data_IF_723371321228
#
_entry.id   IF_723371321228
#
_cell.length_a   1.000
_cell.length_b   1.000
_cell.length_c   1.000
_cell.angle_alpha   90.00
_cell.angle_beta   90.00
_cell.angle_gamma   90.00
#
_symmetry.space_group_name_H-M   'P 1'
#
loop_
_entity.id
_entity.type
_entity.pdbx_description
1 polymer ?
#
# COMPACT_ATOMS: atom_id res chain seq x y z
N UNK A 1 17.39 -55.98 -20.43
CA UNK A 1 16.34 -54.76 -20.99
C UNK A 1 15.66 -54.46 -19.77
N UNK A 2 15.21 -54.71 -18.32
CA UNK A 2 14.25 -53.71 -17.68
C UNK A 2 14.61 -53.30 -16.31
N UNK A 3 16.06 -53.27 -16.34
CA UNK A 3 16.55 -52.16 -15.44
C UNK A 3 16.47 -50.44 -15.80
N UNK A 4 16.32 -50.37 -17.27
CA UNK A 4 16.61 -48.74 -17.56
C UNK A 4 15.05 -48.11 -17.70
N UNK A 5 14.16 -48.66 -17.78
CA UNK A 5 12.71 -48.48 -17.60
C UNK A 5 12.10 -48.03 -16.53
N UNK A 6 12.39 -48.49 -15.43
CA UNK A 6 12.77 -48.07 -14.28
C UNK A 6 13.21 -46.44 -13.66
N UNK A 7 14.11 -46.47 -14.52
CA UNK A 7 14.97 -44.83 -14.21
C UNK A 7 14.40 -43.86 -15.08
N UNK A 8 14.19 -44.24 -16.49
CA UNK A 8 13.55 -43.46 -17.06
C UNK A 8 11.93 -42.64 -16.62
N UNK A 9 11.01 -43.64 -15.91
CA UNK A 9 9.79 -43.43 -15.21
C UNK A 9 10.17 -42.52 -14.33
N UNK A 10 11.43 -42.72 -13.21
CA UNK A 10 11.11 -41.84 -11.88
C UNK A 10 11.66 -40.40 -12.58
N UNK A 11 12.69 -40.10 -13.52
CA UNK A 11 12.99 -38.90 -14.23
C UNK A 11 12.32 -38.28 -14.70
N UNK A 12 11.31 -39.11 -15.10
CA UNK A 12 10.04 -38.76 -16.31
C UNK A 12 8.74 -37.59 -14.97
N UNK A 13 8.72 -38.50 -14.00
CA UNK A 13 7.99 -37.81 -12.81
C UNK A 13 8.60 -36.90 -11.93
N UNK A 14 10.04 -36.89 -11.95
CA UNK A 14 10.76 -35.88 -10.99
C UNK A 14 10.71 -34.68 -11.62
N UNK A 15 10.99 -34.81 -13.65
CA UNK A 15 10.73 -33.43 -14.03
C UNK A 15 9.39 -32.72 -14.13
N UNK A 16 7.86 -33.14 -14.13
CA UNK A 16 6.91 -32.99 -14.01
C UNK A 16 6.57 -32.79 -12.60
N UNK A 17 7.16 -33.38 -11.64
CA UNK A 17 6.96 -32.56 -10.07
C UNK A 17 7.32 -31.58 -10.40
N UNK A 18 9.19 -30.89 -10.94
CA UNK A 18 9.63 -29.84 -11.01
C UNK A 18 8.93 -28.96 -11.68
N UNK A 19 8.36 -28.94 -12.38
CA UNK A 19 7.83 -28.37 -13.74
C UNK A 19 5.93 -28.07 -12.82
N UNK A 20 5.56 -28.81 -12.43
CA UNK A 20 3.91 -28.50 -11.69
C UNK A 20 4.78 -28.38 -10.50
N UNK A 21 5.83 -27.81 -9.40
CA UNK A 21 6.14 -27.35 -8.33
C UNK A 21 6.89 -25.96 -9.07
N UNK A 22 6.24 -25.08 -9.87
CA UNK A 22 6.77 -24.00 -10.34
C UNK A 22 7.92 -22.89 -9.63
N UNK A 23 8.87 -23.21 -9.85
CA UNK A 23 10.20 -22.47 -8.72
C UNK A 23 9.62 -20.91 -9.39
N UNK A 24 8.81 -20.22 -8.12
CA UNK A 24 8.51 -18.88 -8.18
C UNK A 24 9.43 -18.63 -7.55
N UNK A 25 10.18 -17.40 -8.26
CA UNK A 25 11.61 -16.50 -7.91
C UNK A 25 11.37 -15.79 -6.91
N UNK A 26 11.82 -15.52 -5.94
CA UNK A 26 11.75 -14.53 -4.63
C UNK A 26 11.80 -12.91 -5.48
N UNK A 27 10.53 -12.46 -4.50
CA UNK A 27 10.74 -11.04 -4.81
C UNK A 27 11.83 -10.09 -5.43
N UNK A 28 11.85 -9.22 -6.31
CA UNK A 28 12.85 -8.30 -6.88
C UNK A 28 13.23 -8.08 -5.70
N UNK A 29 12.55 -7.25 -4.74
CA UNK A 29 12.95 -6.67 -3.46
C UNK A 29 12.21 -6.73 -2.60
N UNK A 30 13.06 -6.92 -1.04
CA UNK A 30 12.03 -7.40 0.08
C UNK A 30 11.28 -6.92 0.83
N UNK A 31 10.66 -5.98 0.53
CA UNK A 31 9.72 -5.13 0.97
C UNK A 31 9.30 -3.63 -0.25
N UNK A 32 7.72 -3.77 0.46
CA UNK A 32 7.05 -2.44 -0.90
C UNK A 32 5.79 -2.02 0.05
N UNK A 33 6.32 -0.66 0.38
CA UNK A 33 5.26 0.23 1.41
C UNK A 33 4.30 1.17 0.35
N UNK A 34 3.32 1.10 0.52
CA UNK A 34 2.07 2.05 0.03
C UNK A 34 1.47 3.09 0.61
N UNK A 35 1.38 4.89 0.06
CA UNK A 35 1.07 5.03 0.86
C UNK A 35 0.13 6.16 -0.14
N UNK A 36 -1.34 6.85 -0.32
CA UNK A 36 -1.88 7.29 -1.24
C UNK A 36 -3.18 7.52 -0.34
N UNK A 37 -4.30 7.95 -1.28
CA UNK A 37 -5.36 7.69 -1.32
C UNK A 37 -6.51 6.28 -2.03
N UNK A 38 -7.47 6.96 -2.06
CA UNK A 38 -8.55 5.67 -3.23
C UNK A 38 -7.69 5.12 -3.94
N UNK A 39 -6.82 5.56 -4.86
CA UNK A 39 -6.57 5.04 -5.98
C UNK A 39 -5.28 4.15 -5.61
N UNK A 40 -5.33 3.69 -4.69
CA UNK A 40 -4.49 2.64 -4.02
C UNK A 40 -4.70 2.09 -2.53
N UNK A 41 -5.47 2.25 -1.91
CA UNK A 41 -6.37 1.91 -0.76
C UNK A 41 -6.83 0.40 -1.46
N UNK A 42 -6.71 -0.32 -0.39
CA UNK A 42 -7.07 -1.92 -0.32
C UNK A 42 -7.56 -2.10 0.70
N UNK A 43 -8.17 -1.72 1.71
CA UNK A 43 -9.06 -1.86 2.88
C UNK A 43 -8.92 -1.17 3.96
N UNK A 44 -7.88 -0.19 4.37
CA UNK A 44 -7.89 0.54 5.18
C UNK A 44 -9.20 1.33 5.63
N UNK A 45 -9.88 1.81 4.79
CA UNK A 45 -11.01 2.62 5.01
C UNK A 45 -12.31 1.82 5.39
N UNK A 46 -12.24 0.52 5.28
CA UNK A 46 -13.13 -0.63 5.76
C UNK A 46 -13.96 -0.72 7.12
N UNK A 47 -13.07 -0.48 7.62
CA UNK A 47 -13.66 -0.15 9.54
C UNK A 47 -13.63 1.11 10.03
N UNK A 48 -13.19 2.02 9.04
CA UNK A 48 -13.83 3.56 9.30
C UNK A 48 -15.02 3.93 9.18
N UNK A 49 -15.53 5.03 10.04
CA UNK A 49 -17.12 5.56 10.01
C UNK A 49 -16.68 6.53 8.84
N UNK A 50 -16.49 6.10 7.64
CA UNK A 50 -16.54 7.11 5.96
C UNK A 50 -17.38 6.52 5.32
N UNK A 51 -17.77 7.90 4.47
CA UNK A 51 -18.38 7.30 2.98
C UNK A 51 -17.27 7.29 2.22
N UNK A 52 -16.37 7.46 2.24
CA UNK A 52 -15.13 6.92 1.16
C UNK A 52 -14.30 5.56 1.49
N UNK A 53 -15.56 4.12 1.53
CA UNK A 53 -15.36 3.10 1.38
C UNK A 53 -16.04 2.66 0.05
N UNK A 54 -15.10 1.30 -0.16
CA UNK A 54 -15.17 0.65 -1.46
C UNK A 54 -15.27 -1.03 -1.48
N UNK A 55 -15.54 -1.40 0.00
CA UNK A 55 -16.08 -2.83 0.60
C UNK A 55 -17.78 -3.20 0.23
N UNK A 56 -18.59 -2.65 -1.30
CA UNK A 56 -19.53 -3.62 -1.53
C UNK A 56 -19.28 -3.00 -3.34
N UNK A 57 -20.46 -3.84 -3.85
CA UNK A 57 -20.63 -3.87 -5.17
C UNK A 57 -21.39 -2.47 -5.69
N UNK A 58 -20.32 -1.91 -7.05
CA UNK A 58 -20.04 -2.83 -7.89
C UNK A 58 -18.33 -2.55 -7.93
N UNK A 59 -17.64 -2.56 -6.34
CA UNK A 59 -16.27 -2.72 -6.29
C UNK A 59 -15.44 -3.54 -6.46
N UNK A 60 -14.74 -4.20 -6.65
CA UNK A 60 -13.97 -5.25 -6.61
C UNK A 60 -14.87 -6.65 -7.56
N UNK A 61 -15.84 -6.26 -8.56
CA UNK A 61 -16.45 -7.25 -8.97
C UNK A 61 -15.51 -8.26 -9.95
N UNK A 62 -14.33 -7.67 -10.57
CA UNK A 62 -13.17 -8.23 -11.42
C UNK A 62 -12.46 -8.97 -10.51
N UNK A 63 -12.41 -8.27 -9.14
CA UNK A 63 -11.26 -9.26 -8.23
C UNK A 63 -11.67 -10.29 -7.59
N UNK A 64 -10.86 -11.50 -8.07
CA UNK A 64 -11.08 -12.76 -7.31
C UNK A 64 -11.63 -12.58 -5.94
N UNK A 65 -11.41 -12.06 -4.60
CA UNK A 65 -12.27 -11.92 -3.43
C UNK A 65 -12.89 -11.16 -3.73
N UNK A 66 -13.61 -10.34 -4.12
CA UNK A 66 -14.65 -9.26 -4.40
C UNK A 66 -14.31 -7.91 -3.93
N UNK A 67 -15.32 -7.42 -3.26
CA UNK A 67 -15.32 -5.94 -2.55
C UNK A 67 -14.31 -5.87 -1.49
N UNK A 68 -12.99 -5.53 -2.23
CA UNK A 68 -11.86 -5.44 -0.46
C UNK A 68 -11.74 -4.22 0.15
N UNK A 69 -12.27 -3.15 -0.53
CA UNK A 69 -11.81 -1.80 -0.21
C UNK A 69 -11.36 -1.12 -1.49
N UNK A 70 -10.94 -1.74 -2.57
CA UNK A 70 -10.31 -0.76 -3.66
C UNK A 70 -10.79 -0.04 -4.70
N UNK A 71 -11.11 0.59 -4.79
CA UNK A 71 -11.72 1.78 -5.32
C UNK A 71 -11.54 1.70 -7.04
N UNK A 72 -11.82 0.07 -7.43
CA UNK A 72 -12.09 -0.40 -8.54
C UNK A 72 -12.62 -1.68 -8.71
N UNK A 73 -12.82 -2.05 -10.00
CA UNK A 73 -13.46 -3.31 -10.58
C UNK A 73 -12.46 -4.53 -10.20
N UNK A 74 -11.23 -4.18 -10.20
CA UNK A 74 -10.14 -5.14 -10.04
C UNK A 74 -9.09 -4.87 -8.98
N UNK A 75 -7.89 -4.97 -9.59
CA UNK A 75 -6.72 -4.11 -9.35
C UNK A 75 -6.83 -3.05 -9.22
N UNK A 76 -5.46 -2.53 -8.46
CA UNK A 76 -4.85 -0.84 -8.35
C UNK A 76 -3.59 -1.35 -9.39
N UNK A 77 -2.47 0.18 -9.42
CA UNK A 77 -1.90 0.30 -10.13
C UNK A 77 -0.70 -0.65 -9.13
N UNK A 78 -0.80 -0.74 -7.58
CA UNK A 78 0.47 -0.44 -6.86
C UNK A 78 -0.02 -2.63 -6.49
N UNK A 79 -1.04 -3.25 -6.80
CA UNK A 79 -1.42 -4.35 -7.18
C UNK A 79 -0.96 -5.00 -8.18
N UNK A 80 -0.76 -4.81 -9.12
CA UNK A 80 0.10 -4.92 -10.37
C UNK A 80 1.60 -4.46 -10.35
N UNK A 81 2.16 -3.21 -9.90
CA UNK A 81 3.61 -3.22 -9.39
C UNK A 81 3.65 -4.65 -8.47
N UNK A 82 3.18 -5.16 -7.65
CA UNK A 82 3.69 -5.88 -6.65
C UNK A 82 3.74 -7.08 -7.08
N UNK A 83 2.84 -7.72 -8.04
CA UNK A 83 3.11 -8.39 -8.93
C UNK A 83 3.95 -8.71 -10.09
N UNK A 84 4.56 -8.04 -10.75
CA UNK A 84 5.55 -7.90 -11.13
C UNK A 84 6.75 -7.50 -10.51
N UNK A 85 7.09 -6.98 -9.37
CA UNK A 85 7.94 -7.03 -8.24
C UNK A 85 8.35 -8.65 -7.99
N UNK A 86 7.30 -9.84 -8.05
CA UNK A 86 7.24 -10.85 -8.08
C UNK A 86 6.78 -11.07 -6.77
N UNK A 87 5.96 -10.89 -5.72
CA UNK A 87 5.46 -10.69 -4.65
C UNK A 87 4.28 -11.92 -4.51
N UNK A 88 4.17 -12.88 -3.86
CA UNK A 88 3.60 -13.93 -3.77
C UNK A 88 1.67 -13.73 -3.55
N UNK A 89 1.80 -12.77 -2.58
CA UNK A 89 0.51 -11.82 -2.13
C UNK A 89 0.68 -10.41 -2.39
N UNK A 90 -0.48 -9.92 -2.62
CA UNK A 90 -0.89 -8.59 -2.65
C UNK A 90 -0.22 -7.76 -1.60
N UNK A 91 0.03 -6.69 -0.89
CA UNK A 91 0.56 -6.17 0.17
C UNK A 91 -0.54 -5.84 0.93
N UNK A 92 -0.29 -6.25 2.17
CA UNK A 92 -1.93 -5.81 2.90
C UNK A 92 -1.80 -4.82 3.75
N UNK A 93 -3.37 -4.13 3.63
CA UNK A 93 -3.66 -3.25 4.28
C UNK A 93 -3.09 -3.15 6.20
N UNK A 94 -2.49 -1.45 6.20
CA UNK A 94 -2.32 -1.72 7.52
C UNK A 94 -3.34 -2.30 8.80
N UNK A 95 -4.20 -1.62 8.20
CA UNK A 95 -5.80 -2.50 9.43
C UNK A 95 -5.90 -4.00 9.83
N UNK A 96 -5.16 -4.88 8.94
CA UNK A 96 -5.10 -6.27 8.70
C UNK A 96 -3.90 -6.29 9.18
N UNK A 97 -2.59 -5.90 8.43
CA UNK A 97 -1.31 -6.37 8.75
C UNK A 97 -0.73 -6.89 10.02
N UNK A 98 -0.25 -7.44 10.20
CA UNK A 98 0.70 -8.10 11.50
C UNK A 98 1.70 -9.01 11.56
N UNK A 99 2.50 -9.29 12.56
CA UNK A 99 3.88 -9.78 12.78
C UNK A 99 4.68 -9.97 11.87
N UNK A 100 4.88 -10.96 11.29
CA UNK A 100 6.24 -11.23 10.18
C UNK A 100 5.43 -10.93 8.37
N UNK A 101 4.26 -10.33 8.53
CA UNK A 101 4.24 -9.93 7.07
C UNK A 101 4.47 -8.86 7.02
N UNK A 102 4.74 -7.76 7.94
CA UNK A 102 5.17 -6.15 7.65
C UNK A 102 6.23 -6.76 7.29
N UNK A 103 7.34 -7.35 7.39
CA UNK A 103 8.67 -7.43 6.65
C UNK A 103 8.26 -7.33 5.07
N UNK A 104 7.62 -7.90 4.38
CA UNK A 104 6.87 -7.57 2.97
C UNK A 104 6.62 -6.18 2.69
N UNK A 105 6.16 -5.60 3.56
CA UNK A 105 5.51 -4.16 3.13
C UNK A 105 4.11 -4.35 3.70
N UNK A 106 3.64 -3.14 3.37
CA UNK A 106 2.05 -2.65 4.29
C UNK A 106 1.71 -1.92 3.41
N UNK A 107 0.63 -1.49 2.93
CA UNK A 107 -0.50 -0.48 2.17
C UNK A 107 -1.22 0.64 3.53
N UNK A 108 -0.93 1.59 3.29
CA UNK A 108 -0.90 2.33 4.20
C UNK A 108 -2.11 3.37 3.54
N UNK A 109 -2.95 3.36 2.53
CA UNK A 109 -3.22 4.03 2.09
C UNK A 109 -4.84 4.80 2.54
N UNK A 110 -5.63 5.45 2.75
CA UNK A 110 -6.77 6.13 3.25
C UNK A 110 -7.70 6.63 1.81
N UNK A 111 -8.71 5.99 1.82
CA UNK A 111 -9.59 6.98 0.99
C UNK A 111 -10.31 8.16 1.08
N UNK A 112 -10.12 8.98 0.52
CA UNK A 112 -10.46 10.77 1.27
C UNK A 112 -9.04 11.13 1.17
N UNK A 113 -7.93 10.52 1.89
CA UNK A 113 -6.74 11.52 2.45
C UNK A 113 -5.92 12.49 1.57
N UNK A 114 -5.70 13.40 1.72
CA UNK A 114 -4.83 13.98 1.28
C UNK A 114 -3.40 14.92 2.59
N UNK A 115 -2.94 15.53 1.80
CA UNK A 115 -1.26 16.02 2.26
C UNK A 115 -1.93 16.94 3.47
N UNK A 116 -2.55 17.34 3.77
CA UNK A 116 -3.58 18.60 4.57
C UNK A 116 -4.30 17.46 5.63
N UNK A 117 -4.15 18.20 6.67
CA UNK A 117 -4.99 17.25 8.28
C UNK A 117 -6.49 17.18 7.58
N UNK A 118 -6.75 18.45 7.32
CA UNK A 118 -8.31 18.56 6.97
C UNK A 118 -8.70 18.17 6.08
N UNK A 119 -8.19 17.63 4.64
CA UNK A 119 -8.45 17.28 3.44
C UNK A 119 -9.64 16.24 3.75
N UNK A 120 -10.32 16.16 3.29
CA UNK A 120 -11.54 15.02 2.99
C UNK A 120 -12.44 14.39 4.63
N UNK A 121 -12.18 15.69 5.22
CA UNK A 121 -13.21 15.02 6.45
C UNK A 121 -14.28 15.41 6.12
N UNK A 122 -15.14 16.10 5.32
CA UNK A 122 -16.54 16.16 4.94
C UNK A 122 -17.18 14.81 4.50
N UNK A 123 -16.24 13.55 4.03
CA UNK A 123 -16.83 12.53 3.82
C UNK A 123 -16.42 11.35 5.45
N UNK A 124 -16.25 12.11 6.02
CA UNK A 124 -15.68 11.40 7.39
C UNK A 124 -14.30 10.77 8.21
N UNK A 125 -14.10 9.68 8.52
CA UNK A 125 -12.90 9.27 9.03
C UNK A 125 -12.24 9.12 7.97
N UNK A 126 -10.98 9.31 8.04
CA UNK A 126 -9.50 9.05 7.10
C UNK A 126 -8.36 9.26 7.73
N UNK A 127 -7.70 8.38 6.89
CA UNK A 127 -6.02 8.37 7.71
C UNK A 127 -5.61 9.73 6.84
N UNK A 128 -5.30 10.71 7.38
CA UNK A 128 -4.50 11.76 6.25
C UNK A 128 -3.00 11.50 6.58
N UNK A 129 -2.27 11.90 5.20
CA UNK A 129 -0.52 11.50 4.97
C UNK A 129 0.35 11.76 6.19
N UNK A 130 0.30 12.52 7.23
CA UNK A 130 0.93 12.74 8.65
C UNK A 130 0.30 11.04 9.24
N UNK A 131 -0.89 10.70 9.02
CA UNK A 131 -1.63 9.56 10.07
C UNK A 131 -0.79 8.22 9.10
N UNK A 132 -0.80 8.41 7.89
CA UNK A 132 -0.18 7.25 7.22
C UNK A 132 1.68 7.15 7.85
N UNK A 133 1.96 8.24 7.44
CA UNK A 133 3.20 8.27 8.07
C UNK A 133 3.66 7.87 9.63
N UNK A 134 2.57 8.14 10.68
CA UNK A 134 2.49 7.90 12.11
C UNK A 134 2.57 6.18 11.57
N UNK A 135 1.34 5.65 11.08
CA UNK A 135 1.38 4.14 11.04
C UNK A 135 3.06 3.51 11.15
N UNK A 136 3.31 4.19 9.53
CA UNK A 136 4.59 3.92 9.34
C UNK A 136 5.58 3.49 10.03
N UNK A 137 6.01 4.30 11.03
CA UNK A 137 7.02 4.60 11.99
C UNK A 137 6.41 3.81 13.27
N UNK A 138 5.07 3.33 13.54
CA UNK A 138 4.67 2.26 13.75
C UNK A 138 5.19 1.18 13.66
N UNK A 139 5.13 0.70 12.70
CA UNK A 139 5.51 -0.61 11.44
C UNK A 139 7.16 -1.10 11.86
N UNK A 140 7.95 0.41 11.29
CA UNK A 140 9.02 -0.11 11.41
C UNK A 140 9.61 0.11 12.80
N UNK A 141 9.05 0.27 14.16
CA UNK A 141 9.37 0.20 15.62
C UNK A 141 9.21 -1.36 15.38
N UNK A 142 8.14 -1.77 15.17
CA UNK A 142 8.04 -3.05 15.17
C UNK A 142 8.98 -3.86 14.15
N UNK A 143 8.95 -3.71 12.85
CA UNK A 143 10.03 -4.23 12.47
C UNK A 143 11.86 -4.37 12.93
N UNK A 144 11.80 -3.41 13.63
CA UNK A 144 13.34 -3.10 14.10
C UNK A 144 13.07 -4.62 15.24
N UNK A 145 11.96 -4.76 16.27
CA UNK A 145 12.09 -5.71 17.02
C UNK A 145 11.95 -7.03 16.62
N UNK A 146 11.95 -7.43 15.11
CA UNK A 146 11.34 -8.77 14.36
C UNK A 146 12.88 -8.73 13.64
N UNK A 147 13.77 -8.04 13.71
CA UNK A 147 14.94 -7.98 13.54
C UNK A 147 16.16 -7.94 13.60
N UNK A 148 15.66 -7.63 15.43
CA UNK A 148 16.79 -7.64 16.00
C UNK A 148 17.13 -6.37 16.77
N UNK A 149 17.44 -5.63 15.73
CA UNK A 149 18.25 -3.91 16.01
C UNK A 149 17.94 -2.93 15.15
N UNK A 150 18.62 -1.67 14.92
CA UNK A 150 17.95 -0.59 13.95
C UNK A 150 18.81 -0.58 12.84
N UNK A 151 20.23 -0.96 13.24
CA UNK A 151 21.13 -1.27 12.10
C UNK A 151 20.70 -2.44 10.89
N UNK A 152 20.49 -3.55 11.53
CA UNK A 152 19.80 -4.79 10.34
C UNK A 152 18.80 -4.46 10.19
N UNK A 153 17.53 -3.53 10.70
CA UNK A 153 16.30 -3.01 10.03
C UNK A 153 17.24 -1.64 8.91
N UNK A 154 17.58 -0.89 8.99
CA UNK A 154 17.92 -0.16 8.29
C UNK A 154 18.67 -0.70 7.07
N UNK A 155 19.55 -1.28 7.08
CA UNK A 155 19.74 -2.58 5.84
C UNK A 155 18.90 -3.08 5.15
N UNK A 156 17.93 -3.48 5.49
CA UNK A 156 16.62 -4.10 4.97
C UNK A 156 16.07 -3.37 4.25
N UNK A 157 15.68 -2.27 5.42
CA UNK A 157 14.40 -1.01 4.35
C UNK A 157 15.23 -0.16 3.59
N UNK A 158 16.70 -0.32 3.29
CA UNK A 158 17.36 0.53 2.09
C UNK A 158 17.31 0.03 0.94
N UNK A 159 16.69 -1.01 1.29
CA UNK A 159 16.40 -2.58 -0.50
C UNK A 159 14.59 -2.22 -0.45
N UNK A 160 14.09 -1.50 0.04
CA UNK A 160 12.64 -1.60 -0.28
C UNK A 160 12.48 -0.64 -1.45
N UNK A 161 10.92 -0.74 -1.90
CA UNK A 161 10.26 0.48 -2.72
C UNK A 161 9.01 0.88 -1.87
N UNK A 162 9.36 2.08 -2.35
CA UNK A 162 8.06 2.97 -1.56
C UNK A 162 7.39 3.81 -3.11
N UNK A 163 5.87 3.80 -2.30
CA UNK A 163 5.06 4.61 -3.80
C UNK A 163 4.14 5.60 -2.67
N UNK A 164 4.37 6.52 -3.04
CA UNK A 164 3.50 7.69 -2.38
C UNK A 164 2.72 8.78 -3.36
N UNK A 165 1.33 8.57 -3.37
CA UNK A 165 0.70 9.24 -4.32
C UNK A 165 -0.39 9.95 -3.68
N UNK A 166 -0.19 11.15 -3.23
CA UNK A 166 -1.30 11.92 -2.84
C UNK A 166 -1.26 13.57 -3.41
N UNK A 167 -2.53 14.60 -3.30
CA UNK A 167 -2.64 15.60 -3.41
C UNK A 167 -4.04 16.09 -4.08
N UNK A 168 -4.77 14.95 -4.79
CA UNK A 168 -5.63 15.23 -5.94
C UNK A 168 -6.97 15.71 -5.14
N UNK A 169 -6.88 14.95 -3.40
CA UNK A 169 -7.56 15.34 -2.89
C UNK A 169 -8.09 16.87 -1.62
N UNK A 170 -6.56 17.58 -1.83
CA UNK A 170 -6.46 18.49 -1.47
C UNK A 170 -7.31 19.28 -2.21
N UNK A 171 -7.33 19.04 -3.45
CA UNK A 171 -7.77 20.16 -4.61
C UNK A 171 -9.62 19.91 -4.39
N UNK A 172 -9.63 18.67 -4.91
CA UNK A 172 -11.15 17.72 -5.23
C UNK A 172 -11.78 17.74 -4.02
N UNK A 173 -11.35 17.61 -2.62
CA UNK A 173 -12.25 17.34 -1.66
C UNK A 173 -11.56 18.33 -0.19
N UNK A 174 -10.91 19.67 -0.60
CA UNK A 174 -10.51 20.69 0.15
C UNK A 174 -10.63 21.97 -0.78
N UNK A 175 -9.60 22.47 -1.69
CA UNK A 175 -9.59 23.63 -2.34
C UNK A 175 -10.76 23.96 -2.77
N UNK A 176 -11.33 23.08 -3.88
CA UNK A 176 -12.57 23.38 -4.44
C UNK A 176 -13.64 23.64 -4.02
N UNK A 177 -14.02 22.98 -2.84
CA UNK A 177 -14.81 22.92 -1.66
C UNK A 177 -14.92 23.92 -0.53
N UNK A 178 -15.58 24.82 -1.15
CA UNK A 178 -15.22 26.39 -0.07
C UNK A 178 -16.50 26.27 0.91
N UNK A 179 -17.92 25.36 1.07
CA UNK A 179 -18.50 24.91 1.56
C UNK A 179 -18.50 24.74 2.54
N UNK A 180 -16.95 23.51 2.78
CA UNK A 180 -16.52 22.89 3.87
C UNK A 180 -15.56 23.30 4.35
N UNK A 181 -14.37 24.33 3.19
CA UNK A 181 -13.04 24.46 3.58
C UNK A 181 -12.61 26.04 3.45
N UNK A 182 -11.87 26.52 4.03
CA UNK A 182 -11.82 28.27 3.82
C UNK A 182 -10.49 28.26 3.03
N UNK A 183 -9.78 27.17 2.40
CA UNK A 183 -8.59 27.37 1.66
C UNK A 183 -8.32 28.36 0.52
N UNK A 184 -9.69 27.94 -0.64
CA UNK A 184 -9.63 28.57 -1.59
C UNK A 184 -9.88 30.48 -1.25
N UNK A 185 -10.70 30.97 -0.23
CA UNK A 185 -10.53 31.80 0.43
C UNK A 185 -9.50 31.93 0.58
N UNK A 186 -8.35 31.27 1.04
CA UNK A 186 -6.98 31.71 1.96
C UNK A 186 -6.01 32.15 0.91
N UNK A 187 -5.58 30.86 -0.08
CA UNK A 187 -4.86 30.74 -1.28
C UNK A 187 -4.93 30.87 -2.33
N UNK A 188 -4.52 31.68 -3.18
CA UNK A 188 -4.19 31.56 -4.94
C UNK A 188 -4.14 29.68 -5.45
N UNK A 189 -4.45 29.58 -6.46
CA UNK A 189 -4.18 28.08 -6.60
C UNK A 189 -2.49 27.76 -6.52
N UNK A 190 -1.86 28.82 -7.05
CA UNK A 190 -0.19 28.45 -7.12
C UNK A 190 0.08 28.72 -5.71
N UNK A 191 0.09 29.64 -4.67
CA UNK A 191 -0.37 29.43 -3.27
C UNK A 191 -0.32 28.24 -2.21
N UNK A 192 -1.74 27.68 -2.95
CA UNK A 192 -1.71 26.33 -2.28
C UNK A 192 -1.09 25.47 -2.87
N UNK A 193 -0.50 25.07 -4.25
CA UNK A 193 0.43 24.75 -4.20
C UNK A 193 1.67 24.37 -4.16
N UNK A 194 2.37 25.41 -3.40
CA UNK A 194 3.61 25.42 -2.62
C UNK A 194 3.30 25.44 -1.56
N UNK A 195 1.82 25.32 -0.23
CA UNK A 195 2.12 25.05 0.71
C UNK A 195 1.50 23.54 0.56
N UNK A 196 1.29 22.80 0.02
CA UNK A 196 1.06 21.51 -0.25
C UNK A 196 2.50 21.06 -0.43
N UNK A 197 3.10 21.62 -1.20
CA UNK A 197 4.53 20.96 -1.11
C UNK A 197 5.66 21.47 -0.29
N UNK A 198 5.67 22.47 0.16
CA UNK A 198 6.25 22.26 1.75
C UNK A 198 5.56 21.42 2.45
N UNK A 199 4.65 21.53 3.14
CA UNK A 199 4.44 19.94 3.86
C UNK A 199 4.56 18.70 3.66
N UNK A 200 4.09 18.33 2.14
CA UNK A 200 4.83 17.25 1.82
C UNK A 200 5.67 16.68 1.78
N UNK A 201 6.85 17.72 1.83
CA UNK A 201 8.07 17.43 1.70
C UNK A 201 8.28 17.40 3.32
N UNK A 202 7.99 18.06 4.15
CA UNK A 202 7.78 18.04 5.60
C UNK A 202 7.30 16.52 5.63
N UNK A 203 6.63 16.08 5.44
CA UNK A 203 6.06 14.31 5.46
C UNK A 203 7.03 13.51 5.26
N UNK A 204 7.84 13.68 3.65
CA UNK A 204 8.64 12.88 3.40
C UNK A 204 10.34 12.63 4.37
N UNK A 205 10.19 13.72 4.85
CA UNK A 205 11.40 13.40 5.76
C UNK A 205 11.79 13.42 7.16
N UNK A 206 10.57 12.31 7.49
CA UNK A 206 9.90 12.03 8.54
C UNK A 206 11.77 10.49 9.56
N UNK A 207 12.41 11.22 10.04
CA UNK A 207 12.94 10.23 10.94
C UNK A 207 12.68 9.13 11.56
N UNK A 208 12.98 7.56 11.40
CA UNK A 208 12.39 6.80 11.77
C UNK A 208 13.36 5.99 12.89
N UNK A 209 14.30 6.20 12.36
CA UNK A 209 15.81 6.36 13.82
C UNK A 209 16.59 7.38 14.13
#
# INVERSE_FOLDING_TARGET
MGKWRGVFGVAALLLVLSVCLGVRGAPQVPCYFIFGDSLVDNGNNNQLSSLARANYLPYGIDFPNGPTGRFSNGKTTVDVIAELLGFDNYIPPYSTASGRQILGGVNYASAAAGIREETGQQLGARISFSGQVRNYQRTISQVVNLLGDETTAANYLSKCIYSIGLGSNDYLNNYFMPLYYSTSRQYTPEQFADVLIQQYTEQLQVTVF
#
